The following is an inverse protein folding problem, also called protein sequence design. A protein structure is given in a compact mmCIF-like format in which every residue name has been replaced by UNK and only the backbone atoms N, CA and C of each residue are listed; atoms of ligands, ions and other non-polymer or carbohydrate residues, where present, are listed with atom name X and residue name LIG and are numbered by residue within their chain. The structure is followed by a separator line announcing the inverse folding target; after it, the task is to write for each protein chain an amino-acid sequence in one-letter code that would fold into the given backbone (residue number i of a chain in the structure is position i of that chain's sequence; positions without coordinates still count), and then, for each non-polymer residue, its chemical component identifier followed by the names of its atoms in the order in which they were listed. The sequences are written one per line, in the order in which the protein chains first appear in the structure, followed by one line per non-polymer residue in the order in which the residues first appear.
data_IF_199261633966
#
_entry.id   IF_199261633966
#
_cell.length_a   1.000
_cell.length_b   1.000
_cell.length_c   1.000
_cell.angle_alpha   90.00
_cell.angle_beta   90.00
_cell.angle_gamma   90.00
#
_symmetry.space_group_name_H-M   'P 1'
#
loop_
_entity.id
_entity.type
_entity.pdbx_description
1 polymer ?
#
# COMPACT_ATOMS: atom_id res chain seq x y z
N UNK A 1 -0.26 1.10 -20.12
CA UNK A 1 0.32 1.66 -19.30
C UNK A 1 1.10 2.89 -19.20
N UNK A 2 1.24 4.09 -18.72
CA UNK A 2 2.44 5.20 -18.40
C UNK A 2 3.33 4.74 -19.62
N UNK A 3 3.94 3.47 -19.50
CA UNK A 3 5.28 3.56 -20.65
C UNK A 3 4.44 3.64 -22.22
N UNK A 4 3.33 3.06 -22.23
CA UNK A 4 2.57 2.92 -23.76
C UNK A 4 2.52 4.57 -24.29
N UNK A 5 2.65 5.54 -23.71
CA UNK A 5 2.38 6.80 -23.80
C UNK A 5 3.66 7.49 -23.63
N UNK A 6 5.05 6.84 -23.26
CA UNK A 6 6.07 7.12 -23.11
C UNK A 6 6.36 8.12 -21.97
N UNK A 7 5.39 7.91 -21.00
CA UNK A 7 5.49 8.72 -19.69
C UNK A 7 5.85 7.55 -18.45
N UNK A 8 6.85 8.16 -17.51
CA UNK A 8 7.39 7.94 -16.35
C UNK A 8 6.94 8.27 -15.39
N UNK A 9 5.92 7.62 -14.33
CA UNK A 9 5.60 8.47 -13.06
C UNK A 9 6.54 8.02 -11.58
N UNK A 10 7.66 8.66 -10.95
CA UNK A 10 8.28 8.54 -10.16
C UNK A 10 8.09 9.10 -9.07
N UNK A 11 7.83 8.08 -7.97
CA UNK A 11 7.40 9.15 -6.16
C UNK A 11 8.93 9.69 -6.31
N UNK A 12 8.32 10.92 -5.44
CA UNK A 12 9.38 11.82 -5.42
C UNK A 12 10.92 11.08 -4.02
N UNK A 13 10.77 10.72 -3.44
CA UNK A 13 11.46 9.94 -2.38
C UNK A 13 12.63 9.13 -3.10
N UNK A 14 11.83 8.53 -4.46
CA UNK A 14 12.69 7.51 -5.26
C UNK A 14 13.29 8.12 -6.42
N UNK A 15 13.17 9.54 -6.57
CA UNK A 15 13.58 10.32 -7.47
C UNK A 15 15.18 11.08 -6.48
N UNK A 16 14.66 11.32 -5.15
CA UNK A 16 16.00 11.68 -4.03
C UNK A 16 16.82 10.86 -4.05
N UNK A 17 16.33 9.32 -3.82
CA UNK A 17 17.22 7.82 -3.49
C UNK A 17 18.14 7.87 -5.03
N UNK A 18 17.59 8.04 -6.56
CA UNK A 18 17.98 7.94 -7.55
C UNK A 18 19.78 9.25 -7.53
N UNK A 19 19.30 10.53 -7.05
CA UNK A 19 20.21 10.97 -6.97
C UNK A 19 21.47 10.95 -5.78
N UNK A 20 21.47 10.20 -4.74
CA UNK A 20 21.92 9.94 -3.84
C UNK A 20 22.77 8.63 -4.64
N UNK A 21 22.24 7.59 -5.09
CA UNK A 21 22.53 6.63 -5.52
C UNK A 21 23.88 7.29 -6.98
N UNK A 22 23.55 7.96 -7.63
CA UNK A 22 24.83 8.68 -8.36
C UNK A 22 25.62 9.21 -8.00
N UNK A 23 25.81 9.67 -7.04
CA UNK A 23 26.76 10.01 -5.84
C UNK A 23 27.47 8.87 -5.38
N UNK A 24 27.07 7.23 -5.48
CA UNK A 24 27.72 6.75 -4.81
C UNK A 24 27.21 6.47 -3.33
N UNK A 25 25.82 6.47 -2.83
CA UNK A 25 25.17 6.67 -1.50
C UNK A 25 23.76 5.50 -1.78
N UNK A 26 23.80 4.04 -1.37
CA UNK A 26 23.22 3.24 -1.41
C UNK A 26 22.08 3.79 -0.59
N UNK A 27 20.16 3.07 -0.75
CA UNK A 27 19.39 3.58 -0.30
C UNK A 27 19.61 2.35 0.98
N UNK A 28 19.68 2.78 2.45
CA UNK A 28 19.67 2.32 3.19
C UNK A 28 18.54 2.05 4.39
N UNK A 29 17.78 3.91 4.17
CA UNK A 29 16.80 4.17 4.80
C UNK A 29 15.85 4.59 4.34
N UNK A 30 14.85 4.88 4.66
CA UNK A 30 13.01 5.39 4.72
C UNK A 30 12.44 6.19 5.20
N UNK A 31 11.75 7.14 4.76
CA UNK A 31 10.99 8.27 5.40
C UNK A 31 9.77 7.81 5.90
N UNK A 32 9.20 7.53 6.99
CA UNK A 32 8.13 7.32 7.31
C UNK A 32 7.25 7.87 8.04
N UNK A 33 6.10 8.17 7.77
CA UNK A 33 5.04 9.02 8.88
C UNK A 33 4.26 7.54 9.56
N UNK A 34 4.19 7.97 11.02
CA UNK A 34 3.59 7.46 12.22
C UNK A 34 2.43 7.95 12.28
N UNK A 35 1.39 7.85 12.07
CA UNK A 35 0.37 8.66 12.35
C UNK A 35 -0.79 7.67 13.16
N UNK A 36 -2.14 8.48 13.51
CA UNK A 36 -3.15 7.62 14.25
C UNK A 36 -3.60 8.01 15.49
N UNK A 37 -4.15 6.98 15.96
CA UNK A 37 -3.57 6.66 17.64
C UNK A 37 -2.54 6.16 18.05
N UNK A 38 -1.80 6.99 18.18
CA UNK A 38 -0.58 7.79 18.65
C UNK A 38 -0.27 8.82 19.44
N UNK A 39 0.52 8.56 20.69
CA UNK A 39 1.00 9.46 21.29
C UNK A 39 1.72 10.84 20.77
N UNK A 40 2.05 10.65 20.08
CA UNK A 40 2.72 12.13 18.55
C UNK A 40 3.02 11.38 17.40
N UNK A 41 2.00 11.89 16.26
CA UNK A 41 2.61 11.36 15.03
C UNK A 41 3.57 12.19 14.54
N UNK A 42 4.46 11.30 14.09
CA UNK A 42 5.78 11.99 13.91
C UNK A 42 6.22 11.51 11.86
N UNK A 43 7.09 12.24 11.77
CA UNK A 43 7.94 11.63 10.09
C UNK A 43 9.65 11.66 10.63
N UNK A 44 9.39 10.38 10.64
CA UNK A 44 10.97 10.20 10.74
C UNK A 44 12.30 9.25 9.37
N UNK A 45 13.13 9.45 9.14
CA UNK A 45 13.65 8.87 8.54
C UNK A 45 14.61 7.68 9.13
N UNK A 46 14.07 6.36 8.96
CA UNK A 46 15.01 5.45 9.91
C UNK A 46 15.13 3.83 9.00
N UNK A 47 16.35 3.11 9.34
CA UNK A 47 16.76 2.35 8.44
C UNK A 47 16.19 1.18 8.19
N UNK A 48 16.27 0.85 6.89
CA UNK A 48 15.50 -0.31 6.22
C UNK A 48 15.54 -1.87 7.41
N UNK A 49 14.19 -2.23 6.95
CA UNK A 49 14.03 -3.21 8.07
C UNK A 49 14.29 -3.08 9.21
N UNK A 50 13.74 -2.14 9.79
CA UNK A 50 13.39 -1.69 11.20
C UNK A 50 12.33 -2.32 11.26
N UNK A 51 11.84 -3.14 12.23
CA UNK A 51 10.25 -2.84 13.00
C UNK A 51 9.47 -1.73 12.83
N UNK A 52 8.02 -2.36 12.68
CA UNK A 52 7.18 -1.33 12.94
C UNK A 52 6.95 -0.65 14.34
N UNK A 53 7.00 -1.97 15.27
CA UNK A 53 6.81 -2.14 16.15
C UNK A 53 8.20 -0.73 16.86
N UNK A 54 9.63 -0.94 16.75
CA UNK A 54 10.06 0.13 17.27
C UNK A 54 10.06 1.51 16.80
N UNK A 55 8.88 2.06 15.59
CA UNK A 55 8.43 3.01 15.00
C UNK A 55 7.27 3.68 15.97
N UNK A 56 6.83 2.50 16.01
CA UNK A 56 5.34 3.22 17.19
C UNK A 56 6.21 3.56 18.36
N UNK A 57 6.93 3.16 18.45
CA UNK A 57 7.90 3.61 20.56
C UNK A 57 7.86 4.83 19.90
N UNK A 58 8.83 5.04 18.69
CA UNK A 58 9.16 6.40 18.87
C UNK A 58 8.11 7.32 18.83
N UNK A 59 6.86 7.08 17.90
CA UNK A 59 5.77 8.22 18.33
C UNK A 59 4.82 7.94 20.21
N UNK A 60 5.54 7.71 20.64
CA UNK A 60 5.16 7.03 22.08
C UNK A 60 4.42 6.01 21.86
N UNK A 61 4.20 5.08 21.29
CA UNK A 61 3.35 4.41 20.99
C UNK A 61 2.14 4.18 20.76
N UNK A 62 1.16 3.05 20.85
CA UNK A 62 -0.45 3.03 19.99
C UNK A 62 -1.25 3.91 21.48
N UNK A 63 -1.96 4.24 21.73
CA UNK A 63 -3.15 5.08 22.72
C UNK A 63 -3.83 3.54 22.77
N UNK A 64 -3.95 2.34 22.48
CA UNK A 64 -4.86 1.60 22.89
C UNK A 64 -3.77 0.55 22.65
N UNK A 65 -4.01 -0.71 23.88
CA UNK A 65 -3.21 -2.07 23.24
C UNK A 65 -3.79 -3.05 22.29
N UNK A 66 -5.35 -2.75 21.95
CA UNK A 66 -6.01 -3.69 21.01
C UNK A 66 -5.68 -2.73 19.95
N UNK A 67 -5.23 -2.56 18.62
CA UNK A 67 -5.21 -1.85 18.04
C UNK A 67 -4.82 -2.73 16.27
N UNK A 68 -5.31 -1.68 15.36
CA UNK A 68 -5.16 -1.82 13.83
C UNK A 68 -4.15 -1.55 13.67
N UNK A 69 -3.06 -2.36 12.86
CA UNK A 69 -2.16 -1.55 12.05
C UNK A 69 -2.08 -1.25 10.75
N UNK A 70 -2.31 -0.65 10.06
CA UNK A 70 -2.53 -0.24 8.46
C UNK A 70 -0.92 0.43 8.02
N UNK A 71 -0.13 -0.54 7.06
CA UNK A 71 0.96 0.10 6.20
C UNK A 71 0.23 0.83 4.80
N UNK A 72 0.61 1.77 4.96
CA UNK A 72 0.42 2.78 3.63
C UNK A 72 -0.79 3.85 3.93
N UNK A 73 -1.51 4.50 3.01
CA UNK A 73 -2.76 5.58 3.12
C UNK A 73 -4.25 4.44 3.79
N UNK A 74 -4.88 5.03 4.37
CA UNK A 74 -6.28 4.49 4.88
C UNK A 74 -7.14 3.86 3.78
N UNK A 75 -6.94 4.26 2.74
CA UNK A 75 -7.67 4.38 1.36
C UNK A 75 -7.20 2.31 0.72
N UNK A 76 -5.72 2.78 0.70
CA UNK A 76 -4.98 1.54 -0.41
C UNK A 76 -4.42 0.64 0.48
N UNK A 77 -3.79 0.81 2.14
CA UNK A 77 -2.98 0.51 3.08
C UNK A 77 -3.38 -0.86 3.08
N UNK A 78 -2.60 -1.79 3.83
CA UNK A 78 -2.79 -3.03 3.99
C UNK A 78 -2.47 -3.15 5.66
N UNK A 79 -3.38 -4.04 6.14
CA UNK A 79 -3.40 -4.54 7.48
C UNK A 79 -1.74 -5.21 7.36
N UNK A 80 -1.45 -4.72 8.34
CA UNK A 80 0.25 -5.39 8.81
C UNK A 80 0.21 -5.69 10.41
N UNK A 81 1.70 -6.05 11.14
CA UNK A 81 1.84 -6.61 12.47
C UNK A 81 3.25 -5.59 12.83
N UNK A 82 2.97 -5.58 14.20
CA UNK A 82 4.63 -4.65 14.98
C UNK A 82 5.89 -5.33 14.61
N UNK A 83 5.60 -6.81 14.27
CA UNK A 83 6.78 -7.51 14.14
C UNK A 83 7.27 -7.00 13.19
N UNK A 84 6.63 -6.66 11.83
CA UNK A 84 7.23 -6.49 10.21
C UNK A 84 8.08 -5.54 10.00
N UNK A 85 9.47 -5.82 9.19
CA UNK A 85 10.23 -4.88 8.57
C UNK A 85 9.68 -3.61 7.89
N UNK A 86 10.34 -2.82 8.09
CA UNK A 86 9.82 -1.35 7.06
C UNK A 86 10.75 -1.57 5.95
N UNK A 87 10.02 -1.78 4.60
CA UNK A 87 11.08 -2.03 3.70
C UNK A 87 10.70 -0.13 2.51
N UNK A 88 11.42 -0.72 1.49
CA UNK A 88 11.51 0.67 0.56
C UNK A 88 10.00 1.26 -0.14
N UNK A 89 9.13 -0.02 -0.01
CA UNK A 89 7.78 0.21 -0.06
C UNK A 89 6.70 1.05 0.67
N UNK A 90 7.52 1.07 2.29
CA UNK A 90 6.46 1.00 3.36
C UNK A 90 6.97 3.03 3.41
N UNK A 91 5.47 3.72 3.40
CA UNK A 91 5.54 5.31 3.34
C UNK A 91 4.66 5.58 4.56
N UNK A 92 4.37 4.63 5.10
CA UNK A 92 3.94 5.44 6.28
C UNK A 92 3.04 4.60 7.58
N UNK A 93 2.68 4.08 8.60
CA UNK A 93 2.08 3.33 9.43
C UNK A 93 0.70 4.35 10.18
N UNK A 94 -0.51 3.69 10.14
CA UNK A 94 -1.08 4.30 10.85
C UNK A 94 -2.14 3.06 11.89
N UNK A 95 -2.10 3.53 12.76
CA UNK A 95 -2.50 2.99 14.35
C UNK A 95 -4.43 3.74 14.69
N UNK A 96 -5.04 2.13 14.47
CA UNK A 96 -6.59 3.10 15.11
C UNK A 96 -6.86 2.13 15.93
N UNK A 97 -7.94 2.34 16.69
CA UNK A 97 -8.65 1.36 17.87
C UNK A 97 -9.00 0.28 16.98
N UNK A 98 -9.61 -0.75 17.46
CA UNK A 98 -10.27 -1.95 16.84
C UNK A 98 -11.81 -1.87 16.39
N UNK A 99 -11.86 -0.58 17.45
CA UNK A 99 -13.46 -0.43 17.43
C UNK A 99 -13.74 0.77 16.17
N UNK A 100 -12.69 1.10 15.81
CA UNK A 100 -12.67 2.39 14.57
C UNK A 100 -13.59 1.70 13.36
N UNK A 101 -14.55 2.36 12.74
CA UNK A 101 -15.33 2.32 11.57
C UNK A 101 -14.16 1.39 10.35
N UNK A 102 -13.26 2.11 10.11
CA UNK A 102 -12.73 1.41 9.05
C UNK A 102 -12.24 -0.36 9.69
N UNK A 103 -11.71 -0.33 10.56
CA UNK A 103 -11.60 -2.02 11.10
C UNK A 103 -12.90 -2.95 10.93
N UNK A 104 -14.12 -2.51 10.26
CA UNK A 104 -15.25 -3.65 9.94
C UNK A 104 -15.23 -3.34 8.30
N UNK A 105 -14.24 -2.21 7.44
CA UNK A 105 -13.73 -3.06 6.19
C UNK A 105 -12.66 -3.49 5.98
N UNK A 106 -11.70 -3.91 6.92
CA UNK A 106 -10.49 -4.90 6.60
C UNK A 106 -10.82 -6.62 7.26
N UNK A 107 -12.24 -6.53 7.88
CA UNK A 107 -12.40 -7.62 8.56
C UNK A 107 -13.93 -8.54 7.70
N UNK A 108 -13.92 -8.08 6.87
CA UNK A 108 -15.23 -8.31 5.68
C UNK A 108 -14.51 -9.62 5.17
N UNK A 109 -15.48 -10.39 5.18
CA UNK A 109 -15.27 -11.83 3.75
C UNK A 109 -15.99 -11.55 2.81
N UNK A 110 -15.89 -12.27 1.87
CA UNK A 110 -16.59 -12.15 0.42
C UNK A 110 -17.84 -12.61 0.33
N UNK A 111 -18.01 -13.53 1.03
CA UNK A 111 -19.60 -14.10 1.11
C UNK A 111 -20.16 -13.45 1.99
N UNK A 112 -19.51 -12.47 3.17
CA UNK A 112 -20.08 -11.40 3.99
C UNK A 112 -20.67 -10.11 3.44
N UNK A 113 -20.08 -9.91 2.09
CA UNK A 113 -19.96 -8.52 1.01
C UNK A 113 -21.00 -9.01 0.34
N UNK A 114 -21.05 -10.29 -0.46
CA UNK A 114 -21.75 -10.89 -1.73
C UNK A 114 -23.39 -10.68 -0.85
N UNK A 115 -23.28 -11.16 0.22
CA UNK A 115 -24.85 -11.18 0.86
C UNK A 115 -25.39 -9.99 1.18
N UNK A 116 -24.50 -8.73 1.76
CA UNK A 116 -24.97 -7.50 2.11
C UNK A 116 -25.60 -7.22 0.27
N UNK A 117 -24.41 -7.19 -1.06
CA UNK A 117 -25.05 -6.54 -1.90
C UNK A 117 -26.10 -7.13 -2.70
N UNK A 118 -26.47 -8.24 -2.13
CA UNK A 118 -27.73 -9.05 -2.43
C UNK A 118 -29.09 -8.40 -1.93
N UNK A 119 -28.39 -8.24 -0.48
CA UNK A 119 -29.57 -7.73 0.06
C UNK A 119 -30.21 -5.99 -0.01
N UNK A 120 -29.09 -5.29 0.07
CA UNK A 120 -29.47 -3.68 -0.13
C UNK A 120 -28.56 -2.98 -1.33
N UNK A 121 -27.85 -3.29 -2.51
CA UNK A 121 -27.48 -3.04 -3.48
C UNK A 121 -28.94 -2.51 -3.96
N UNK A 122 -29.35 -0.82 -4.10
CA UNK A 122 -30.14 -0.67 -5.02
C UNK A 122 -29.95 0.18 -6.65
N UNK A 123 -28.71 -0.69 -6.71
CA UNK A 123 -27.77 -0.12 -8.31
C UNK A 123 -27.75 1.03 -8.76
N UNK A 124 -27.72 2.26 -7.66
CA UNK A 124 -27.82 3.93 -7.86
C UNK A 124 -26.27 4.03 -8.29
N UNK A 125 -25.85 3.77 -9.17
CA UNK A 125 -24.66 4.04 -9.92
C UNK A 125 -23.57 4.33 -9.31
N UNK A 126 -23.96 5.54 -7.81
CA UNK A 126 -22.51 6.12 -7.32
C UNK A 126 -21.35 5.76 -7.34
N UNK A 127 -21.27 4.16 -7.02
CA UNK A 127 -19.64 4.03 -7.14
C UNK A 127 -19.08 4.01 -7.95
N UNK A 128 -19.55 4.31 -9.70
CA UNK A 128 -19.06 4.69 -10.85
C UNK A 128 -19.06 5.73 -11.31
N UNK A 129 -19.90 6.83 -11.00
CA UNK A 129 -20.38 8.17 -10.96
C UNK A 129 -19.19 9.06 -10.34
N UNK A 130 -18.40 8.56 -8.90
CA UNK A 130 -17.19 9.06 -8.35
C UNK A 130 -15.92 8.09 -8.39
N UNK A 131 -16.36 7.36 -9.79
CA UNK A 131 -14.69 6.39 -9.68
C UNK A 131 -13.47 7.11 -10.10
N UNK A 132 -12.29 7.27 -10.10
CA UNK A 132 -11.52 8.30 -10.22
C UNK A 132 -11.77 7.89 -11.53
N UNK A 133 -11.06 6.27 -11.71
CA UNK A 133 -11.01 5.80 -13.21
C UNK A 133 -11.59 5.98 -13.94
N UNK A 134 -13.26 6.47 -14.06
CA UNK A 134 -14.35 6.31 -14.99
C UNK A 134 -14.25 7.79 -15.57
N UNK A 135 -14.01 8.81 -14.24
CA UNK A 135 -13.83 10.46 -14.51
C UNK A 135 -12.55 10.43 -15.28
N UNK A 136 -11.77 9.55 -15.17
CA UNK A 136 -10.67 9.61 -16.25
C UNK A 136 -10.68 9.31 -17.51
N UNK A 137 -11.84 8.58 -18.06
CA UNK A 137 -11.69 8.41 -19.35
C UNK A 137 -11.73 6.60 -19.35
N UNK A 138 -11.71 5.94 -18.57
CA UNK A 138 -11.30 4.31 -18.78
C UNK A 138 -12.80 4.21 -18.65
N UNK A 139 -13.24 2.62 -19.16
CA UNK A 139 -14.82 2.45 -19.01
C UNK A 139 -14.89 1.40 -17.94
N UNK A 140 -14.27 1.91 -16.37
CA UNK A 140 -14.03 1.43 -15.42
C UNK A 140 -15.70 1.56 -15.52
N UNK A 141 -16.79 0.52 -14.70
CA UNK A 141 -18.24 1.03 -14.37
C UNK A 141 -18.77 -0.25 -13.13
N UNK A 142 -18.54 -0.06 -11.88
CA UNK A 142 -18.48 -1.24 -10.20
C UNK A 142 -19.88 -1.14 -10.63
N UNK A 143 -20.57 -0.52 -10.71
CA UNK A 143 -22.25 -1.05 -10.25
C UNK A 143 -22.70 -1.66 -11.21
N UNK A 144 -22.13 -2.16 -12.39
CA UNK A 144 -22.09 -3.20 -13.54
C UNK A 144 -21.84 -4.42 -12.45
N UNK A 145 -20.61 -4.02 -12.38
CA UNK A 145 -19.36 -5.65 -11.92
C UNK A 145 -20.47 -5.78 -10.89
N UNK A 146 -20.82 -5.37 -9.67
CA UNK A 146 -21.39 -5.33 -8.20
C UNK A 146 -22.56 -6.19 -8.88
N UNK A 147 -23.44 -5.84 -9.96
CA UNK A 147 -24.38 -6.23 -10.90
C UNK A 147 -24.49 -7.52 -11.20
N UNK A 148 -23.23 -7.91 -11.95
CA UNK A 148 -22.99 -9.20 -12.47
C UNK A 148 -22.40 -9.86 -11.73
N UNK A 149 -21.71 -9.93 -10.41
CA UNK A 149 -21.15 -10.93 -9.44
C UNK A 149 -22.66 -11.48 -8.29
N UNK A 150 -23.54 -10.19 -8.53
CA UNK A 150 -24.06 -10.61 -7.19
C UNK A 150 -25.54 -11.52 -7.75
N UNK A 151 -25.60 -11.25 -9.00
CA UNK A 151 -26.65 -11.52 -9.67
C UNK A 151 -26.06 -13.17 -10.55
N UNK A 152 -24.99 -13.59 -10.47
CA UNK A 152 -24.71 -14.57 -10.86
C UNK A 152 -24.13 -14.11 -12.63
N UNK A 153 -24.23 -12.93 -12.89
CA UNK A 153 -24.41 -12.63 -14.69
C UNK A 153 -23.33 -12.84 -15.17
N UNK A 154 -22.60 -13.44 -15.99
CA UNK A 154 -21.75 -13.75 -16.83
C UNK A 154 -21.55 -12.74 -18.02
N UNK A 155 -21.79 -11.15 -17.55
CA UNK A 155 -21.38 -10.18 -18.28
C UNK A 155 -19.83 -10.02 -18.93
N UNK A 156 -19.69 -10.64 -20.01
CA UNK A 156 -17.87 -10.40 -20.67
C UNK A 156 -17.86 -8.93 -21.02
N UNK A 157 -18.59 -8.05 -21.01
CA UNK A 157 -17.78 -6.70 -20.80
C UNK A 157 -17.91 -5.53 -19.80
N UNK A 158 -18.34 -6.01 -18.33
CA UNK A 158 -18.25 -5.16 -17.47
C UNK A 158 -17.07 -6.19 -16.71
N UNK A 159 -17.42 -7.48 -16.27
CA UNK A 159 -16.52 -8.14 -15.47
C UNK A 159 -14.82 -7.84 -15.96
N UNK A 160 -14.72 -7.70 -17.33
CA UNK A 160 -13.28 -7.74 -17.38
C UNK A 160 -12.24 -6.72 -16.77
N UNK A 161 -13.07 -5.07 -16.90
CA UNK A 161 -13.04 -3.96 -16.28
C UNK A 161 -12.81 -3.47 -14.95
N UNK A 162 -12.54 -4.82 -14.15
CA UNK A 162 -12.15 -5.09 -12.67
C UNK A 162 -10.41 -4.80 -12.97
N UNK A 163 -10.00 -5.27 -14.36
CA UNK A 163 -8.51 -4.93 -14.35
C UNK A 163 -8.06 -3.67 -14.29
N UNK A 164 -8.69 -2.69 -14.80
CA UNK A 164 -8.70 -0.91 -14.72
C UNK A 164 -9.14 -0.73 -13.49
N UNK A 165 -9.55 -1.51 -12.19
CA UNK A 165 -9.51 -0.82 -10.89
C UNK A 165 -8.45 0.01 -10.52
N UNK A 166 -8.21 1.15 -9.89
CA UNK A 166 -7.08 1.41 -8.93
C UNK A 166 -7.33 0.97 -7.57
N UNK A 167 -7.92 0.31 -6.63
CA UNK A 167 -8.19 0.07 -5.36
C UNK A 167 -8.45 0.86 -4.61
N UNK A 168 -8.39 2.46 -5.04
CA UNK A 168 -8.33 3.66 -4.17
C UNK A 168 -9.65 3.63 -3.29
N UNK A 169 -10.55 3.06 -3.32
CA UNK A 169 -11.81 2.55 -2.28
C UNK A 169 -12.98 3.96 -1.98
N UNK A 170 -12.97 5.03 -2.75
CA UNK A 170 -13.89 6.02 -3.23
C UNK A 170 -15.10 5.66 -3.21
N UNK A 171 -15.33 4.46 -3.98
CA UNK A 171 -16.64 3.60 -4.44
C UNK A 171 -17.35 2.94 -2.77
N UNK A 172 -16.29 2.33 -1.80
CA UNK A 172 -16.66 1.70 -0.34
C UNK A 172 -16.70 2.63 0.49
N UNK A 173 -15.72 3.50 0.51
CA UNK A 173 -15.30 4.32 1.64
C UNK A 173 -16.02 5.74 1.58
N UNK A 174 -16.27 6.14 0.17
CA UNK A 174 -17.41 7.61 0.25
C UNK A 174 -18.24 7.28 -0.76
N UNK A 175 -18.60 6.50 -1.55
CA UNK A 175 -19.85 6.41 -2.82
C UNK A 175 -20.84 5.44 -2.09
N UNK A 176 -20.92 4.52 -1.76
CA UNK A 176 -21.82 3.46 -1.46
C UNK A 176 -22.50 4.05 -0.04
N UNK A 177 -23.64 3.96 0.25
CA UNK A 177 -24.21 4.86 0.81
C UNK A 177 -24.97 3.28 1.59
N UNK A 178 -24.98 2.13 1.40
CA UNK A 178 -24.98 1.52 2.32
C UNK A 178 -24.24 0.22 2.12
N UNK A 179 -22.75 1.09 2.28
CA UNK A 179 -21.47 0.56 3.14
C UNK A 179 -21.03 -0.56 2.03
N UNK A 180 -21.27 -1.05 1.21
CA UNK A 180 -21.03 -2.09 0.00
C UNK A 180 -19.41 -1.79 -0.44
N UNK A 181 -18.66 -3.10 -0.50
CA UNK A 181 -17.46 -2.85 -0.99
C UNK A 181 -17.28 -3.19 -2.86
N UNK A 182 -17.72 -2.52 -3.41
CA UNK A 182 -16.93 -2.57 -5.02
C UNK A 182 -15.79 -2.49 -5.24
N UNK A 183 -14.71 -2.04 -4.54
CA UNK A 183 -13.40 -2.43 -4.24
C UNK A 183 -13.01 -3.94 -4.32
N UNK A 184 -13.44 -4.36 -3.15
CA UNK A 184 -13.35 -5.79 -2.77
C UNK A 184 -13.64 -6.72 -3.93
N UNK A 185 -14.86 -6.68 -4.65
CA UNK A 185 -15.55 -7.12 -5.47
C UNK A 185 -14.48 -7.60 -6.85
N UNK A 186 -13.53 -6.29 -6.77
CA UNK A 186 -12.91 -5.69 -8.26
C UNK A 186 -11.40 -6.55 -7.94
N UNK A 187 -10.97 -6.76 -6.47
CA UNK A 187 -9.62 -7.24 -6.32
C UNK A 187 -9.97 -8.77 -6.41
N UNK A 188 -11.04 -9.31 -5.95
CA UNK A 188 -10.98 -10.32 -6.29
C UNK A 188 -11.06 -10.90 -7.63
N UNK A 189 -11.72 -9.94 -8.41
CA UNK A 189 -12.07 -10.71 -10.01
C UNK A 189 -10.66 -10.32 -10.42
N UNK A 190 -9.97 -9.15 -9.79
CA UNK A 190 -8.74 -9.18 -10.11
C UNK A 190 -7.59 -10.29 -10.74
N UNK A 191 -7.56 -10.92 -8.89
CA UNK A 191 -7.13 -12.51 -9.08
C UNK A 191 -7.40 -13.15 -9.63
N UNK A 192 -8.58 -13.28 -10.43
CA UNK A 192 -9.09 -14.42 -11.25
C UNK A 192 -8.74 -14.37 -12.70
N UNK A 193 -8.95 -13.28 -12.57
CA UNK A 193 -8.81 -12.97 -14.37
C UNK A 193 -7.29 -12.79 -15.07
N UNK A 194 -6.18 -12.51 -13.71
CA UNK A 194 -4.80 -12.66 -13.92
C UNK A 194 -4.59 -14.15 -13.90
N UNK A 195 -4.92 -14.78 -13.12
CA UNK A 195 -4.89 -15.96 -12.84
C UNK A 195 -4.97 -17.01 -14.09
N UNK A 196 -6.07 -16.38 -15.22
CA UNK A 196 -6.60 -17.01 -16.03
C UNK A 196 -5.58 -16.56 -17.46
N UNK A 197 -4.52 -15.78 -17.22
CA UNK A 197 -4.06 -14.62 -18.40
C UNK A 197 -4.57 -13.72 -19.31
N UNK A 198 -5.96 -13.39 -18.55
CA UNK A 198 -6.82 -12.65 -18.95
C UNK A 198 -5.84 -11.39 -19.79
N UNK A 199 -6.05 -10.68 -21.19
CA UNK A 199 -5.46 -9.72 -21.45
C UNK A 199 -6.09 -9.07 -22.70
N UNK A 200 -6.95 -7.72 -21.89
CA UNK A 200 -7.80 -7.49 -22.44
C UNK A 200 -6.99 -5.99 -23.72
N UNK A 201 -7.66 -5.98 -24.58
CA UNK A 201 -7.34 -4.05 -25.04
C UNK A 201 -8.38 -3.39 -24.48
N UNK A 202 -7.77 -2.41 -24.46
CA UNK A 202 -8.69 -1.15 -23.95
C UNK A 202 -8.73 -0.02 -24.83
N UNK A 203 -10.19 0.72 -25.14
CA UNK A 203 -10.39 1.51 -25.67
C UNK A 203 -10.90 2.54 -24.72
N UNK A 204 -10.40 3.67 -24.33
CA UNK A 204 -10.43 4.74 -23.85
C UNK A 204 -11.80 5.04 -24.12
N UNK A 205 -13.03 5.55 -22.91
CA UNK A 205 -13.93 5.85 -23.00
C UNK A 205 -13.76 7.50 -23.22
N UNK A 206 -15.04 8.26 -23.29
CA UNK A 206 -15.18 10.24 -23.09
C UNK A 206 -14.85 9.86 -21.95
N UNK A 207 -14.44 11.29 -21.54
CA UNK A 207 -14.20 12.23 -20.34
C UNK A 207 -15.77 12.06 -19.73
N UNK A 208 -16.52 11.82 -18.80
CA UNK A 208 -18.22 11.54 -18.68
C UNK A 208 -18.01 13.68 -18.23
N UNK A 209 -19.21 14.15 -18.85
CA UNK A 209 -19.53 15.36 -18.32
C UNK A 209 -19.76 15.99 -16.74
N UNK A 210 -19.22 17.08 -16.79
CA UNK A 210 -19.34 17.57 -15.35
C UNK A 210 -18.04 16.18 -14.36
N UNK A 211 -17.10 16.14 -15.26
CA UNK A 211 -16.22 15.61 -14.19
C UNK A 211 -15.24 16.24 -12.92
N UNK A 212 -15.38 17.67 -13.23
CA UNK A 212 -14.60 18.45 -12.19
C UNK A 212 -15.92 18.73 -10.93
N UNK A 213 -17.12 18.74 -11.14
CA UNK A 213 -18.03 18.03 -10.14
C UNK A 213 -17.76 17.92 -9.28
N UNK A 214 -17.08 16.46 -9.73
CA UNK A 214 -17.62 14.79 -8.98
C UNK A 214 -16.49 14.20 -8.43
N UNK A 215 -15.25 15.43 -8.07
CA UNK A 215 -14.38 14.75 -7.82
C UNK A 215 -14.71 14.99 -5.73
N UNK A 216 -14.02 13.97 -5.33
CA UNK A 216 -14.24 14.10 -3.42
C UNK A 216 -13.70 14.60 -2.63
N UNK A 217 -14.46 15.67 -2.26
CA UNK A 217 -13.62 16.63 -1.15
C UNK A 217 -13.17 15.98 0.17
N UNK A 218 -11.66 16.68 0.18
CA UNK A 218 -11.01 15.63 1.26
C UNK A 218 -11.24 15.33 2.72
N UNK A 219 -11.72 16.43 3.14
CA UNK A 219 -12.05 16.63 4.25
C UNK A 219 -13.75 15.46 4.88
N UNK A 220 -14.28 15.92 3.63
CA UNK A 220 -15.89 15.47 3.24
C UNK A 220 -15.46 13.79 3.15
N UNK A 221 -14.16 13.19 3.10
CA UNK A 221 -13.96 11.51 2.95
C UNK A 221 -12.86 11.35 4.37
N UNK A 222 -12.33 11.98 4.38
CA UNK A 222 -11.51 12.03 6.11
C UNK A 222 -13.16 11.80 7.45
N UNK A 223 -14.00 12.54 6.98
CA UNK A 223 -14.98 12.35 8.32
C UNK A 223 -15.85 11.33 8.18
N UNK A 224 -15.92 10.93 6.53
CA UNK A 224 -16.68 9.77 6.37
C UNK A 224 -16.17 8.55 7.19
N UNK A 225 -14.95 8.27 6.87
CA UNK A 225 -13.74 7.40 6.88
C UNK A 225 -13.72 7.07 8.97
N UNK A 226 -14.29 8.36 9.84
CA UNK A 226 -13.99 8.58 11.13
C UNK A 226 -12.47 8.29 11.35
N UNK A 227 -11.70 9.60 10.34
CA UNK A 227 -10.31 10.03 10.54
C UNK A 227 -10.58 11.34 11.10
N UNK A 228 -11.08 12.25 11.08
CA UNK A 228 -11.05 13.69 11.45
C UNK A 228 -10.21 13.65 12.80
N UNK A 229 -10.40 12.96 13.79
CA UNK A 229 -9.80 13.13 15.04
C UNK A 229 -8.44 12.81 14.86
N UNK A 230 -7.58 11.68 14.08
CA UNK A 230 -6.62 11.27 14.08
C UNK A 230 -6.42 11.89 13.09
N UNK A 231 -6.40 13.10 12.30
CA UNK A 231 -5.65 13.52 11.16
C UNK A 231 -4.79 15.03 11.97
N UNK A 232 -4.29 14.77 12.80
CA UNK A 232 -2.97 15.15 13.45
C UNK A 232 -1.78 15.54 12.50
N UNK A 233 -1.37 16.57 12.58
CA UNK A 233 -0.02 17.11 11.94
C UNK A 233 1.12 16.19 12.25
N UNK A 234 1.57 15.12 11.58
CA UNK A 234 3.28 14.41 11.50
C UNK A 234 4.33 15.35 11.41
N UNK A 235 4.98 15.63 12.70
CA UNK A 235 6.37 16.70 12.90
C UNK A 235 7.38 15.73 12.57
N UNK A 236 7.94 16.45 11.63
CA UNK A 236 9.43 15.73 11.03
C UNK A 236 10.45 15.95 12.49
N UNK A 237 10.83 14.84 12.49
CA UNK A 237 11.80 14.29 13.99
C UNK A 237 13.19 14.11 13.11
N UNK A 238 14.13 14.96 13.47
CA UNK A 238 15.12 15.04 12.65
C UNK A 238 15.99 14.12 14.01
N UNK A 239 16.24 12.75 13.90
CA UNK A 239 16.91 12.13 15.07
C UNK A 239 17.56 10.74 14.03
N UNK A 240 18.45 10.44 15.07
CA UNK A 240 19.17 8.85 14.46
C UNK A 240 18.24 7.95 15.15
N UNK A 241 17.73 7.43 13.78
CA UNK A 241 17.23 6.12 14.49
C UNK A 241 18.27 5.08 14.43
N UNK A 242 18.05 4.67 15.37
CA UNK A 242 19.31 3.11 16.12
C UNK A 242 18.17 1.82 16.38
N UNK A 243 18.28 0.78 15.30
CA UNK A 243 17.84 -0.26 15.23
C UNK A 243 19.01 -1.40 16.07
N UNK A 244 18.47 -2.01 16.58
CA UNK A 244 19.43 -3.47 16.95
C UNK A 244 19.36 -4.67 16.03
N UNK A 245 18.41 -5.06 15.26
CA UNK A 245 18.54 -5.58 14.22
C UNK A 245 17.74 -5.29 13.45
N UNK A 246 18.14 -5.63 12.20
CA UNK A 246 16.80 -5.05 10.62
C UNK A 246 16.36 -6.76 10.00
N UNK A 247 15.58 -6.74 9.62
CA UNK A 247 14.85 -7.54 8.82
C UNK A 247 14.87 -7.13 7.33
N UNK A 248 15.55 -7.55 6.53
CA UNK A 248 15.51 -6.97 5.14
C UNK A 248 15.14 -7.87 3.68
N UNK A 249 13.69 -7.75 3.74
CA UNK A 249 12.94 -9.16 2.57
C UNK A 249 13.62 -8.53 1.08
N UNK A 250 14.11 -9.87 0.50
CA UNK A 250 14.40 -10.12 -0.84
C UNK A 250 13.04 -9.25 -1.82
N UNK A 251 12.14 -9.18 -1.70
CA UNK A 251 11.10 -8.27 -2.63
C UNK A 251 10.62 -7.32 -1.63
N UNK A 252 11.07 -5.95 -2.61
CA UNK A 252 10.63 -4.82 -2.03
C UNK A 252 10.17 -3.83 -2.92
N UNK A 253 10.27 -4.31 -4.21
CA UNK A 253 9.96 -3.22 -5.55
C UNK A 253 8.78 -4.48 -6.33
N UNK A 254 8.63 -3.72 -8.00
CA UNK A 254 8.05 -4.64 -8.86
C UNK A 254 8.31 -5.33 -9.70
N UNK A 255 9.57 -5.37 -9.38
CA UNK A 255 10.75 -6.10 -10.22
C UNK A 255 10.62 -7.75 -9.65
N UNK A 256 11.88 -8.23 -9.99
CA UNK A 256 11.83 -9.92 -9.75
C UNK A 256 13.14 -9.18 -8.21
N UNK A 257 12.32 -10.66 -7.35
CA UNK A 257 13.29 -10.55 -5.92
C UNK A 257 14.75 -10.63 -6.01
N UNK A 258 15.54 -9.84 -5.31
CA UNK A 258 17.12 -9.81 -5.27
C UNK A 258 17.47 -11.15 -4.81
N UNK A 259 18.64 -11.79 -4.85
CA UNK A 259 19.58 -12.55 -4.58
C UNK A 259 20.77 -12.31 -3.97
N UNK A 260 20.38 -13.08 -2.66
CA UNK A 260 21.47 -12.63 -1.29
C UNK A 260 22.87 -12.91 -2.13
N UNK A 261 24.30 -12.13 -1.51
CA UNK A 261 25.24 -12.20 -2.00
C UNK A 261 26.14 -12.19 -0.51
N UNK A 262 25.59 -12.66 0.43
CA UNK A 262 25.93 -12.78 1.90
C UNK A 262 25.57 -13.86 2.30
N UNK A 263 26.45 -14.70 3.29
CA UNK A 263 26.08 -16.05 4.20
C UNK A 263 26.01 -15.75 5.81
N UNK A 264 25.53 -16.32 6.44
CA UNK A 264 25.39 -16.32 7.78
C UNK A 264 26.64 -16.30 8.77
N UNK A 265 26.31 -15.06 9.70
CA UNK A 265 27.88 -15.27 10.17
C UNK A 265 28.96 -14.04 9.70
N UNK A 266 28.46 -13.88 8.39
CA UNK A 266 29.05 -12.55 7.19
C UNK A 266 29.57 -11.18 8.04
N UNK A 267 30.42 -10.64 8.36
CA UNK A 267 30.17 -8.90 9.07
C UNK A 267 30.15 -8.20 7.40
N UNK A 268 29.30 -7.41 8.16
CA UNK A 268 29.02 -6.03 6.94
C UNK A 268 28.75 -4.88 7.44
N UNK A 269 29.06 -4.25 6.62
CA UNK A 269 28.77 -2.25 7.03
C UNK A 269 27.76 -1.93 6.10
N UNK A 270 27.28 -0.96 7.09
CA UNK A 270 26.34 0.24 6.55
C UNK A 270 26.69 0.43 5.04
N UNK A 271 25.49 0.34 4.25
CA UNK A 271 26.02 0.66 3.03
C UNK A 271 26.42 -0.43 2.17
N UNK A 272 27.17 -1.55 2.84
CA UNK A 272 27.60 -2.73 1.96
C UNK A 272 26.42 -3.52 1.08
N UNK A 273 26.38 -3.85 0.00
CA UNK A 273 26.01 -4.22 -1.28
C UNK A 273 25.16 -6.05 -0.67
N UNK A 274 24.43 -6.50 0.13
CA UNK A 274 24.11 -7.38 0.40
C UNK A 274 23.09 -8.42 -0.96
N UNK A 275 22.54 -7.96 -1.30
CA UNK A 275 22.04 -8.71 -2.41
C UNK A 275 21.44 -7.73 -3.76
N UNK A 276 22.32 -8.84 -4.48
CA UNK A 276 21.90 -8.15 -6.44
C UNK A 276 20.55 -8.64 -7.22
N UNK A 277 20.49 -8.04 -8.22
CA UNK A 277 19.63 -8.19 -9.18
C UNK A 277 19.98 -9.08 -9.94
N UNK A 278 19.04 -10.03 -10.42
CA UNK A 278 18.99 -11.37 -11.39
C UNK A 278 19.48 -10.65 -12.39
N UNK A 279 20.24 -11.03 -13.55
CA UNK A 279 21.21 -10.55 -14.64
C UNK A 279 19.49 -10.26 -15.76
N UNK A 280 19.70 -9.12 -16.31
CA UNK A 280 18.70 -8.90 -17.14
C UNK A 280 17.37 -8.38 -16.82
N UNK A 281 16.85 -8.78 -15.35
CA UNK A 281 15.72 -8.55 -14.87
C UNK A 281 15.48 -6.88 -14.51
N UNK A 282 14.18 -6.64 -14.11
CA UNK A 282 14.16 -5.23 -13.64
C UNK A 282 14.03 -5.37 -11.86
N UNK A 283 14.89 -4.45 -11.30
CA UNK A 283 15.11 -4.81 -9.71
C UNK A 283 15.46 -3.13 -9.39
N UNK A 284 15.69 -3.56 -7.79
CA UNK A 284 16.62 -2.70 -6.78
C UNK A 284 17.33 -3.22 -6.30
N UNK A 285 18.79 -3.20 -6.29
CA UNK A 285 19.71 -3.95 -4.96
C UNK A 285 19.67 -3.56 -3.88
N UNK A 286 19.94 -4.45 -2.78
CA UNK A 286 19.80 -4.60 -1.28
C UNK A 286 21.12 -4.39 -0.83
N UNK A 287 21.30 -3.25 0.32
CA UNK A 287 22.15 -3.08 1.10
C UNK A 287 21.89 -3.14 2.25
N UNK A 288 22.98 -3.24 3.32
CA UNK A 288 23.24 -3.30 4.43
C UNK A 288 22.53 -2.18 5.32
N UNK A 289 21.63 -2.42 5.71
CA UNK A 289 20.81 -0.29 6.31
C UNK A 289 21.75 -0.53 8.34
N UNK A 290 22.31 -1.57 8.56
CA UNK A 290 23.46 -1.17 9.84
C UNK A 290 24.71 -1.86 9.57
N UNK A 291 25.40 -1.67 10.15
CA UNK A 291 26.58 -2.20 10.53
C UNK A 291 26.47 -3.37 11.70
N UNK A 292 27.12 -4.75 11.41
CA UNK A 292 26.44 -5.74 11.91
C UNK A 292 27.01 -7.14 11.24
N UNK A 293 26.65 -8.28 11.78
CA UNK A 293 26.48 -9.39 11.46
C UNK A 293 25.48 -10.60 11.03
N UNK A 294 25.60 -10.96 9.97
CA UNK A 294 24.33 -11.27 9.17
C UNK A 294 23.71 -12.68 9.88
N UNK A 295 22.49 -13.07 10.26
CA UNK A 295 22.35 -13.99 11.21
C UNK A 295 21.37 -14.89 10.64
N UNK A 296 20.69 -14.30 9.53
CA UNK A 296 19.87 -15.36 8.74
C UNK A 296 19.52 -14.95 7.33
N UNK A 297 19.54 -16.02 6.02
CA UNK A 297 19.76 -15.48 4.87
C UNK A 297 18.40 -16.87 4.06
N UNK A 298 17.37 -16.11 3.93
CA UNK A 298 16.48 -17.03 3.14
C UNK A 298 15.61 -15.90 2.34
N UNK A 299 14.36 -16.19 2.61
CA UNK A 299 13.48 -14.83 1.72
C UNK A 299 13.32 -13.57 2.30
N UNK A 300 14.48 -13.60 3.69
CA UNK A 300 14.85 -11.98 3.59
C UNK A 300 16.49 -12.29 4.33
N UNK A 301 17.13 -11.24 4.33
CA UNK A 301 18.41 -10.55 5.01
C UNK A 301 18.34 -10.33 6.52
N UNK A 302 18.22 -10.92 7.66
CA UNK A 302 18.36 -10.35 9.07
C UNK A 302 19.60 -9.97 9.34
N UNK A 303 20.10 -8.87 9.54
CA UNK A 303 21.51 -8.10 10.45
C UNK A 303 20.89 -7.77 11.40
N UNK A 304 21.93 -8.28 12.71
CA UNK A 304 21.82 -7.71 14.15
C UNK A 304 23.23 -6.77 14.32
N UNK A 305 22.89 -5.87 14.96
CA UNK A 305 23.68 -4.40 15.32
C UNK A 305 24.41 -5.08 16.48
N UNK A 306 25.78 -4.49 16.55
CA UNK A 306 26.93 -4.80 17.30
C UNK A 306 28.35 -4.41 16.81
N UNK A 307 29.21 -4.34 17.08
CA UNK A 307 30.56 -3.78 17.07
C UNK A 307 31.15 -5.35 18.08
N UNK A 308 31.56 -6.36 17.16
CA UNK A 308 32.78 -7.09 17.49
C UNK A 308 34.04 -6.58 17.43
#
# INVERSE_FOLDING_TARGET
MPLHVGVIVINVETLYNIGHALAGEPVTCKFVTIAGDVKQPITVKAPLGITAGELLDLAGGPGNSDYLLIEGGPCMGKLTTSEKPVTKTTGGLIVLPTSHPLAKSYSRTVRKNLNLALSVCSQCHQCTDLCPRRLLGHPLEPHRIMRAVSYNIADKVALPQALLCSECGVCDLYACPFGLSPRHMNQLLKVELKRNNFRPAWKLASIPRGHEGRQVPYDRLLRRMGLAEYNREAVWMDIEVKAKSVSLPLQQHTGAPSVPIVQIGQKVKEGELIAEIPTGKLGAALHASLTGTVVEVGNQIVIRGGVA
#
